data_IF_398238357812
#
_entry.id   IF_398238357812
#
_cell.length_a   1.000
_cell.length_b   1.000
_cell.length_c   1.000
_cell.angle_alpha   90.00
_cell.angle_beta   90.00
_cell.angle_gamma   90.00
#
_symmetry.space_group_name_H-M   'P 1'
#
loop_
_entity.id
_entity.type
_entity.pdbx_description
1 polymer ?
#
# COMPACT_ATOMS: atom_id res chain seq x y z
N UNK A 1 28.64 21.65 11.76
CA UNK A 1 27.86 21.96 10.80
C UNK A 1 26.25 22.96 10.98
N UNK A 2 26.55 23.39 10.05
CA UNK A 2 25.52 24.70 9.72
C UNK A 2 24.22 24.73 10.91
N UNK A 3 23.74 23.52 10.46
CA UNK A 3 22.59 22.58 10.69
C UNK A 3 22.40 22.72 12.68
N UNK A 4 23.38 22.64 13.48
CA UNK A 4 23.48 22.90 14.41
C UNK A 4 23.34 24.28 15.22
N UNK A 5 23.52 25.45 14.15
CA UNK A 5 23.69 26.90 14.46
C UNK A 5 22.51 27.15 14.50
N UNK A 6 21.03 27.32 13.87
CA UNK A 6 20.05 27.37 13.87
C UNK A 6 20.02 28.47 12.79
N UNK A 7 19.15 28.32 12.33
CA UNK A 7 18.84 29.51 10.82
C UNK A 7 18.81 30.91 10.98
N UNK A 8 18.52 31.39 11.86
CA UNK A 8 18.67 33.05 12.53
C UNK A 8 19.96 33.44 12.32
N UNK A 9 20.73 32.45 12.95
CA UNK A 9 22.12 33.04 12.96
C UNK A 9 23.21 32.99 11.60
N UNK A 10 22.88 31.57 11.00
CA UNK A 10 23.16 31.35 10.00
C UNK A 10 23.50 32.43 9.00
N UNK A 11 21.93 32.92 9.10
CA UNK A 11 21.59 34.30 8.26
C UNK A 11 22.26 35.50 8.58
N UNK A 12 22.40 35.91 9.87
CA UNK A 12 23.23 36.91 10.18
C UNK A 12 25.03 37.08 10.14
N UNK A 13 25.58 35.24 10.07
CA UNK A 13 27.13 35.32 9.85
C UNK A 13 27.16 35.26 8.11
N UNK A 14 26.03 35.42 7.38
CA UNK A 14 26.21 35.25 5.46
C UNK A 14 26.37 33.90 5.07
N UNK A 15 26.60 33.11 6.17
CA UNK A 15 26.98 31.48 5.31
C UNK A 15 26.11 30.57 4.42
N UNK A 16 25.49 31.35 3.46
CA UNK A 16 24.57 30.73 2.60
C UNK A 16 25.25 29.79 1.49
N UNK A 17 26.44 30.01 1.27
CA UNK A 17 26.41 29.01 0.69
C UNK A 17 27.02 27.28 1.32
N UNK A 18 28.08 27.57 2.52
CA UNK A 18 28.15 26.00 3.39
C UNK A 18 26.80 25.83 3.86
N UNK A 19 25.05 26.63 3.86
CA UNK A 19 24.11 25.59 4.35
C UNK A 19 23.74 24.95 2.72
N UNK A 20 24.26 25.33 1.37
CA UNK A 20 23.84 24.78 0.34
C UNK A 20 24.55 23.30 0.44
N UNK A 21 26.14 23.87 0.42
CA UNK A 21 26.34 22.45 0.65
C UNK A 21 26.33 21.59 1.41
N UNK A 22 26.12 21.88 3.00
CA UNK A 22 25.55 21.05 4.23
C UNK A 22 24.35 20.34 3.60
N UNK A 23 23.38 21.09 2.58
CA UNK A 23 22.14 20.54 2.31
C UNK A 23 22.19 19.39 1.51
N UNK A 24 23.28 19.87 0.44
CA UNK A 24 23.78 18.74 -0.61
C UNK A 24 24.35 17.57 -0.43
N UNK A 25 24.94 17.50 0.84
CA UNK A 25 25.51 16.50 1.92
C UNK A 25 25.05 15.43 2.35
N UNK A 26 23.98 16.13 3.35
CA UNK A 26 22.78 15.60 3.78
C UNK A 26 21.56 14.69 3.32
N UNK A 27 21.31 15.64 1.92
CA UNK A 27 20.52 14.85 1.07
C UNK A 27 21.16 13.27 0.59
N UNK A 28 22.42 13.52 0.12
CA UNK A 28 23.49 12.12 -0.29
C UNK A 28 23.47 11.49 0.69
N UNK A 29 23.34 11.47 2.18
CA UNK A 29 23.56 10.80 3.25
C UNK A 29 22.63 10.19 3.21
N UNK A 30 21.33 10.98 3.12
CA UNK A 30 20.16 10.13 3.56
C UNK A 30 19.67 9.25 2.26
N UNK A 31 20.07 9.13 0.97
CA UNK A 31 19.78 8.22 0.33
C UNK A 31 20.61 7.29 0.26
N UNK A 32 21.86 7.65 0.50
CA UNK A 32 23.08 6.17 0.87
C UNK A 32 22.18 5.64 2.03
N UNK A 33 21.80 6.20 3.03
CA UNK A 33 21.18 5.28 3.92
C UNK A 33 19.78 4.58 3.76
N UNK A 34 19.42 5.47 2.89
CA UNK A 34 17.92 4.47 2.62
C UNK A 34 18.17 3.26 1.82
N UNK A 35 18.97 3.90 0.91
CA UNK A 35 19.83 2.69 -0.27
C UNK A 35 20.05 1.17 0.41
N UNK A 36 20.56 1.38 1.48
CA UNK A 36 22.17 0.37 2.49
C UNK A 36 20.70 -0.61 3.14
N UNK A 37 19.67 0.66 3.98
CA UNK A 37 18.48 0.21 4.63
C UNK A 37 17.40 -0.81 3.42
N UNK A 38 17.21 -0.74 2.48
CA UNK A 38 16.64 -1.72 1.45
C UNK A 38 17.45 -2.63 0.91
N UNK A 39 18.59 -2.39 1.25
CA UNK A 39 19.91 -3.88 1.06
C UNK A 39 19.22 -4.51 2.26
N UNK A 40 19.70 -4.32 3.48
CA UNK A 40 19.44 -4.56 4.75
C UNK A 40 18.25 -5.38 4.58
N UNK A 41 17.01 -4.84 4.51
CA UNK A 41 16.11 -5.47 4.57
C UNK A 41 15.93 -6.40 3.50
N UNK A 42 16.34 -6.69 2.49
CA UNK A 42 16.25 -7.73 1.75
C UNK A 42 17.15 -8.87 2.14
N UNK A 43 17.92 -8.53 2.31
CA UNK A 43 19.17 -9.64 3.12
C UNK A 43 18.42 -10.36 4.68
N UNK A 44 17.70 -9.42 5.18
CA UNK A 44 17.03 -9.74 6.16
C UNK A 44 16.03 -11.08 5.70
N UNK A 45 14.73 -10.70 4.40
CA UNK A 45 13.85 -11.00 3.89
C UNK A 45 14.74 -13.07 3.79
N UNK A 46 15.65 -12.38 2.47
CA UNK A 46 16.49 -13.66 2.54
C UNK A 46 16.65 -15.28 2.93
N UNK A 47 17.57 -14.11 4.61
CA UNK A 47 18.12 -15.46 5.94
C UNK A 47 16.53 -16.14 6.30
N UNK A 48 15.46 -15.21 6.40
CA UNK A 48 14.16 -15.41 6.96
C UNK A 48 13.72 -16.86 5.94
N UNK A 49 13.71 -16.73 4.79
CA UNK A 49 13.16 -17.90 3.79
C UNK A 49 14.00 -18.66 3.86
N UNK A 50 15.43 -18.71 3.55
CA UNK A 50 16.17 -19.89 4.01
C UNK A 50 16.26 -20.62 5.47
N UNK A 51 16.31 -19.89 6.32
CA UNK A 51 15.50 -20.42 7.90
C UNK A 51 14.34 -21.13 7.48
N UNK A 52 13.69 -20.86 6.99
CA UNK A 52 12.02 -21.64 6.83
C UNK A 52 12.42 -23.00 5.94
N UNK A 53 13.35 -22.71 5.19
CA UNK A 53 13.34 -24.47 3.74
C UNK A 53 14.56 -25.22 4.79
N UNK A 54 15.54 -24.48 5.48
CA UNK A 54 16.94 -25.51 6.08
C UNK A 54 16.62 -25.29 7.66
N UNK A 55 15.07 -25.46 8.25
CA UNK A 55 15.78 -25.92 9.80
C UNK A 55 16.02 -27.20 10.24
N UNK A 56 16.94 -27.50 10.06
CA UNK A 56 17.55 -29.33 10.38
C UNK A 56 17.97 -29.37 11.63
N UNK A 57 18.93 -28.59 12.06
CA UNK A 57 19.68 -28.78 13.39
C UNK A 57 19.85 -27.63 14.61
N UNK A 58 19.63 -27.64 15.47
CA UNK A 58 20.11 -26.55 16.81
C UNK A 58 20.83 -25.92 16.54
N UNK A 59 22.67 -26.20 16.14
CA UNK A 59 23.54 -25.42 15.43
C UNK A 59 23.45 -24.48 14.39
N UNK A 60 22.53 -24.97 13.56
CA UNK A 60 22.18 -23.68 12.49
C UNK A 60 21.03 -23.17 12.65
N UNK A 61 20.10 -23.18 13.81
CA UNK A 61 19.05 -22.43 14.16
C UNK A 61 19.73 -20.91 14.94
N UNK A 62 20.78 -21.62 15.41
CA UNK A 62 21.54 -20.88 16.89
C UNK A 62 22.28 -19.43 15.77
N UNK A 63 23.18 -20.46 14.46
CA UNK A 63 23.83 -19.97 13.57
C UNK A 63 22.96 -18.44 13.11
N UNK A 64 21.58 -18.91 12.07
CA UNK A 64 21.37 -17.76 11.14
C UNK A 64 20.65 -16.90 12.29
N UNK A 65 20.09 -17.78 13.53
CA UNK A 65 19.53 -16.32 14.35
C UNK A 65 20.30 -15.03 14.80
N UNK A 66 21.76 -15.66 14.88
CA UNK A 66 23.16 -14.49 14.73
C UNK A 66 23.06 -13.50 13.77
N UNK A 67 23.38 -14.63 12.61
CA UNK A 67 23.17 -13.59 11.12
C UNK A 67 21.70 -12.79 11.28
N UNK A 68 20.67 -12.87 11.70
CA UNK A 68 19.65 -12.37 11.19
C UNK A 68 19.51 -11.36 12.33
N UNK A 69 19.68 -11.23 13.90
CA UNK A 69 20.54 -9.94 14.40
C UNK A 69 21.93 -9.11 14.10
N UNK A 70 22.37 -9.66 13.21
CA UNK A 70 23.49 -8.77 12.47
C UNK A 70 22.81 -7.83 11.57
N UNK A 71 22.05 -8.51 10.58
CA UNK A 71 20.95 -7.35 9.87
C UNK A 71 20.71 -6.68 10.50
N UNK A 72 19.87 -7.42 11.69
CA UNK A 72 18.84 -6.14 12.35
C UNK A 72 19.33 -5.07 12.61
N UNK A 73 20.71 -5.30 13.65
CA UNK A 73 21.49 -4.49 13.80
C UNK A 73 21.95 -3.07 12.80
N UNK A 74 22.24 -3.73 11.70
CA UNK A 74 22.67 -2.47 10.66
C UNK A 74 21.74 -1.70 10.45
N UNK A 75 20.28 -2.36 10.05
CA UNK A 75 18.84 -1.89 9.57
C UNK A 75 18.65 -1.06 10.62
N UNK A 76 18.96 -1.02 12.01
CA UNK A 76 18.45 0.12 12.93
C UNK A 76 19.48 1.22 13.18
N UNK A 77 20.79 0.76 12.57
CA UNK A 77 22.05 1.41 12.39
C UNK A 77 21.62 3.00 11.39
N UNK A 78 21.00 2.03 10.14
CA UNK A 78 20.97 2.99 8.88
C UNK A 78 19.94 3.77 8.90
N UNK A 79 18.47 3.55 9.76
CA UNK A 79 18.00 4.20 10.04
C UNK A 79 18.11 4.89 11.06
N UNK A 80 18.80 4.98 12.46
CA UNK A 80 19.49 5.85 12.71
C UNK A 80 19.58 7.23 12.03
N UNK A 81 21.00 6.86 11.13
CA UNK A 81 21.74 7.90 10.65
C UNK A 81 20.64 8.03 9.55
N UNK A 82 19.79 7.73 8.50
CA UNK A 82 18.79 8.67 8.23
C UNK A 82 18.53 9.62 9.03
N UNK A 83 17.87 9.15 10.23
CA UNK A 83 16.89 10.45 11.23
C UNK A 83 17.74 11.30 11.35
N UNK A 84 18.95 11.22 11.78
CA UNK A 84 20.12 12.32 11.55
C UNK A 84 20.00 12.97 10.63
N UNK A 85 20.03 12.82 9.43
CA UNK A 85 20.51 13.56 8.28
C UNK A 85 19.18 13.84 7.86
N UNK A 86 18.02 13.41 8.17
CA UNK A 86 16.57 14.27 8.41
C UNK A 86 16.43 14.96 9.08
N UNK A 87 16.29 15.20 9.98
CA UNK A 87 16.49 16.29 11.30
C UNK A 87 17.83 17.46 10.59
N UNK A 88 18.25 16.87 10.21
CA UNK A 88 19.21 18.12 9.19
C UNK A 88 18.92 19.12 8.22
N UNK A 89 18.60 18.31 7.88
CA UNK A 89 17.44 18.65 6.45
C UNK A 89 16.72 19.60 6.58
N UNK A 90 15.59 18.99 7.56
CA UNK A 90 14.60 20.02 8.46
C UNK A 90 14.70 21.11 8.86
N UNK A 91 15.92 21.31 9.15
CA UNK A 91 16.27 22.40 10.18
C UNK A 91 16.82 23.03 9.16
N UNK A 92 17.58 23.15 7.94
CA UNK A 92 18.14 23.74 7.19
C UNK A 92 16.91 24.66 6.11
N UNK A 93 16.07 23.66 5.79
CA UNK A 93 14.83 24.23 4.76
C UNK A 93 13.67 23.41 4.71
N UNK A 94 12.51 24.04 6.27
CA UNK A 94 10.99 23.46 6.54
C UNK A 94 10.56 23.71 5.18
N UNK A 95 10.51 23.29 4.16
CA UNK A 95 9.77 23.43 3.06
C UNK A 95 8.84 21.52 2.79
N UNK A 96 7.75 21.84 3.25
CA UNK A 96 6.53 21.18 3.05
C UNK A 96 7.28 19.58 1.40
N UNK A 97 7.67 20.34 0.51
CA UNK A 97 7.80 19.24 -0.05
C UNK A 97 8.85 18.33 0.14
N UNK A 98 10.12 18.89 0.70
CA UNK A 98 10.78 18.29 1.47
C UNK A 98 10.39 17.29 2.42
N UNK A 99 9.98 17.53 3.30
CA UNK A 99 8.72 16.79 4.07
C UNK A 99 8.12 15.70 3.69
N UNK A 100 7.70 15.23 2.44
CA UNK A 100 6.60 14.70 1.92
C UNK A 100 8.02 13.87 1.39
N UNK A 101 8.88 14.41 0.75
CA UNK A 101 9.86 13.06 0.24
C UNK A 101 11.11 12.36 1.23
N UNK A 102 11.12 13.04 2.08
CA UNK A 102 11.96 12.78 3.37
C UNK A 102 10.91 12.46 4.52
N UNK A 103 10.09 10.97 4.35
CA UNK A 103 9.02 11.02 5.38
C UNK A 103 10.09 10.04 6.80
N UNK A 104 9.27 10.15 7.83
CA UNK A 104 9.60 9.23 9.20
C UNK A 104 9.71 8.08 8.69
N UNK A 105 10.72 7.19 9.29
CA UNK A 105 11.00 6.16 9.29
C UNK A 105 10.41 5.09 10.84
N UNK A 106 9.06 4.71 10.50
CA UNK A 106 8.23 3.66 11.57
C UNK A 106 8.80 2.50 11.81
N UNK A 107 8.82 1.95 13.08
CA UNK A 107 9.34 0.46 13.29
C UNK A 107 8.07 -0.28 12.17
N UNK A 108 7.34 -0.01 11.93
CA UNK A 108 6.55 -0.87 11.19
C UNK A 108 7.05 -1.24 10.00
N UNK A 109 7.69 -0.32 9.44
CA UNK A 109 8.46 -0.04 8.24
C UNK A 109 9.43 -0.86 7.64
N UNK A 110 10.07 -1.45 8.84
CA UNK A 110 11.40 -2.10 9.16
C UNK A 110 11.22 -3.86 9.46
N UNK A 111 9.52 -3.93 8.62
CA UNK A 111 9.10 -5.40 9.28
C UNK A 111 9.91 -6.00 8.12
N UNK A 112 10.31 -7.11 7.99
CA UNK A 112 10.38 -8.41 6.96
C UNK A 112 8.76 -8.45 6.57
N UNK A 113 8.35 -7.57 4.65
CA UNK A 113 7.28 -7.99 3.86
C UNK A 113 7.41 -9.50 4.21
N UNK A 114 6.01 -9.92 4.40
CA UNK A 114 5.57 -11.51 5.14
C UNK A 114 5.43 -12.09 3.69
N UNK A 115 5.20 -11.14 2.69
CA UNK A 115 4.86 -11.22 1.75
C UNK A 115 5.65 -11.97 0.73
N UNK A 116 7.12 -12.25 1.01
CA UNK A 116 8.30 -12.31 0.71
C UNK A 116 8.99 -13.94 1.12
N UNK A 117 8.58 -14.29 2.65
CA UNK A 117 8.71 -15.49 3.22
C UNK A 117 7.37 -16.11 3.10
N UNK A 118 6.40 -15.72 2.96
CA UNK A 118 5.03 -16.98 2.70
C UNK A 118 4.54 -15.96 1.57
N UNK A 119 4.61 -16.58 0.17
CA UNK A 119 4.05 -16.07 -1.25
C UNK A 119 2.34 -16.61 -1.35
N UNK A 120 1.93 -17.63 -0.60
CA UNK A 120 0.36 -17.64 -0.72
C UNK A 120 -0.49 -17.55 1.11
N UNK A 121 0.42 -16.58 1.56
CA UNK A 121 -0.62 -16.19 3.06
C UNK A 121 -1.63 -15.71 2.11
N UNK A 122 -2.74 -15.73 3.07
CA UNK A 122 -4.27 -15.49 3.45
C UNK A 122 -4.11 -13.66 4.22
N UNK A 123 -4.90 -12.79 3.56
CA UNK A 123 -4.89 -11.45 3.93
C UNK A 123 -3.48 -10.42 3.45
N UNK A 124 -2.60 -10.71 2.24
CA UNK A 124 -1.83 -9.68 1.38
C UNK A 124 -2.53 -8.64 1.15
N UNK A 125 -3.93 -8.54 0.99
CA UNK A 125 -4.54 -7.41 0.55
C UNK A 125 -4.35 -5.68 1.41
N UNK A 126 -4.05 -5.87 2.10
CA UNK A 126 -3.67 -4.75 3.37
C UNK A 126 -2.16 -4.49 3.31
N UNK A 127 -1.17 -5.31 3.07
CA UNK A 127 -0.15 -4.56 3.12
C UNK A 127 0.80 -4.02 2.25
N UNK A 128 0.63 -2.14 3.31
CA UNK A 128 1.09 -1.42 2.61
C UNK A 128 2.91 -1.61 2.16
N UNK A 129 3.81 -1.09 1.45
CA UNK A 129 4.94 -0.69 1.81
C UNK A 129 4.90 0.05 2.02
N UNK A 130 6.45 0.35 2.62
CA UNK A 130 6.58 1.43 3.39
C UNK A 130 7.26 2.09 2.20
N UNK A 131 7.11 3.76 2.09
CA UNK A 131 7.60 4.78 0.95
C UNK A 131 8.85 4.89 0.64
N UNK A 132 10.13 4.37 1.57
CA UNK A 132 11.26 4.73 0.79
C UNK A 132 11.33 3.62 0.11
N UNK A 133 10.37 2.52 -0.31
CA UNK A 133 10.50 1.51 -1.66
C UNK A 133 10.26 2.50 -2.77
N UNK A 134 9.66 3.15 -2.87
CA UNK A 134 8.86 3.98 -3.95
C UNK A 134 9.91 5.16 -4.38
N UNK A 135 11.18 4.83 -3.63
CA UNK A 135 12.23 6.20 -3.82
C UNK A 135 13.28 5.57 -5.15
N UNK A 136 13.29 6.47 -6.40
CA UNK A 136 14.09 5.79 -7.16
C UNK A 136 15.86 5.86 -6.36
N UNK A 137 16.70 4.65 -6.21
CA UNK A 137 17.59 5.09 -5.69
C UNK A 137 18.86 4.52 -6.74
N UNK A 138 20.07 4.80 -6.66
CA UNK A 138 20.77 4.46 -7.42
C UNK A 138 21.44 3.28 -7.01
N UNK A 139 21.17 2.39 -7.74
CA UNK A 139 21.87 0.59 -6.79
C UNK A 139 23.38 0.75 -7.77
N UNK A 140 23.85 0.48 -7.14
CA UNK A 140 25.54 1.11 -6.91
C UNK A 140 26.22 0.14 -6.91
N UNK A 141 25.59 0.02 -5.61
CA UNK A 141 26.76 -0.84 -4.11
C UNK A 141 26.04 -2.36 -3.92
N UNK A 142 25.10 -2.84 -4.53
CA UNK A 142 24.43 -4.18 -4.19
C UNK A 142 25.77 -5.49 -5.14
N UNK A 143 26.06 -6.51 -3.99
CA UNK A 143 26.67 -7.42 -4.48
C UNK A 143 25.69 -8.27 -5.51
N UNK A 144 26.16 -8.92 -6.97
CA UNK A 144 25.19 -9.54 -7.63
C UNK A 144 24.11 -10.27 -7.02
N UNK A 145 24.39 -10.97 -6.32
CA UNK A 145 23.21 -11.56 -5.87
C UNK A 145 21.93 -11.23 -5.05
N UNK A 146 22.41 -9.83 -4.25
CA UNK A 146 21.69 -9.59 -3.55
C UNK A 146 20.79 -8.44 -4.63
N UNK A 147 21.66 -7.91 -6.02
CA UNK A 147 20.65 -6.99 -6.91
C UNK A 147 19.54 -7.50 -7.40
N UNK A 148 19.73 -8.94 -8.28
CA UNK A 148 18.80 -10.28 -8.31
C UNK A 148 17.97 -10.01 -7.58
N UNK A 149 17.71 -10.31 -6.22
CA UNK A 149 16.62 -10.90 -5.40
C UNK A 149 15.99 -8.95 -4.84
N UNK A 150 16.71 -7.71 -5.17
CA UNK A 150 15.91 -6.76 -5.09
C UNK A 150 15.13 -6.18 -6.33
N UNK A 151 15.52 -6.81 -7.75
CA UNK A 151 15.01 -6.90 -8.37
C UNK A 151 13.86 -8.04 -8.48
N UNK A 152 13.77 -8.86 -7.82
CA UNK A 152 12.41 -10.23 -8.08
C UNK A 152 11.43 -9.52 -6.89
N UNK A 153 12.44 -8.73 -6.05
CA UNK A 153 11.38 -8.08 -5.01
C UNK A 153 10.42 -6.57 -5.20
N UNK A 154 10.76 -5.79 -6.23
CA UNK A 154 10.41 -5.04 -7.02
C UNK A 154 9.49 -5.67 -7.73
N UNK A 155 9.62 -6.72 -8.88
CA UNK A 155 9.09 -7.31 -9.43
C UNK A 155 7.81 -7.70 -8.81
N UNK A 156 8.28 -8.39 -7.72
CA UNK A 156 6.84 -9.09 -7.00
C UNK A 156 5.60 -8.09 -7.36
N UNK A 157 6.19 -6.90 -6.08
CA UNK A 157 5.36 -6.39 -5.20
C UNK A 157 4.72 -5.43 -7.02
N UNK A 158 5.38 -4.82 -7.78
CA UNK A 158 4.82 -4.18 -8.91
C UNK A 158 3.67 -5.02 -9.30
N UNK A 159 4.25 -6.66 -10.01
CA UNK A 159 2.48 -7.56 -10.49
C UNK A 159 1.97 -7.48 -9.31
N UNK A 160 1.78 -7.97 -8.08
CA UNK A 160 0.88 -7.68 -6.76
C UNK A 160 -0.14 -6.41 -7.15
N UNK A 161 0.77 -5.23 -7.03
CA UNK A 161 -0.28 -3.68 -6.89
C UNK A 161 -0.49 -3.81 -8.55
N UNK A 162 -0.02 -4.35 -9.55
CA UNK A 162 -0.63 -4.54 -10.43
C UNK A 162 -2.34 -4.84 -10.80
N UNK A 163 -2.26 -6.42 -10.03
CA UNK A 163 -2.64 -7.24 -10.11
C UNK A 163 -4.18 -6.49 -9.11
N UNK A 164 -4.04 -5.87 -7.75
CA UNK A 164 -4.86 -5.53 -7.44
C UNK A 164 -5.73 -4.17 -7.84
N UNK A 165 -5.08 -3.46 -8.58
CA UNK A 165 -5.56 -2.38 -9.62
C UNK A 165 -6.38 -2.75 -10.28
N UNK A 166 -5.78 -3.59 -11.03
CA UNK A 166 -6.98 -4.83 -11.93
C UNK A 166 -7.89 -4.90 -11.68
N UNK A 167 -8.10 -5.89 -10.78
CA UNK A 167 -9.14 -6.39 -9.73
C UNK A 167 -10.18 -5.12 -9.31
N UNK A 168 -9.54 -3.82 -8.71
CA UNK A 168 -10.34 -2.89 -8.27
C UNK A 168 -10.92 -2.40 -9.55
N UNK A 169 -10.46 -2.55 -10.60
CA UNK A 169 -10.99 -1.56 -12.03
C UNK A 169 -12.33 -2.92 -12.49
N UNK A 170 -12.11 -3.86 -12.07
CA UNK A 170 -13.40 -4.91 -12.53
C UNK A 170 -14.41 -4.60 -11.64
N UNK A 171 -13.96 -4.99 -10.38
CA UNK A 171 -14.93 -4.96 -9.02
C UNK A 171 -15.83 -3.38 -8.88
N UNK A 172 -15.02 -2.55 -9.78
CA UNK A 172 -15.72 -0.90 -9.58
C UNK A 172 -17.06 -1.13 -10.83
N UNK A 173 -16.44 -1.77 -11.96
CA UNK A 173 -17.32 -2.05 -13.16
C UNK A 173 -18.43 -3.05 -13.45
N UNK A 174 -18.17 -3.80 -12.51
CA UNK A 174 -19.42 -5.20 -12.25
C UNK A 174 -20.21 -4.33 -10.74
N UNK A 175 -19.73 -3.85 -10.05
CA UNK A 175 -20.84 -3.00 -9.09
C UNK A 175 -21.87 -2.05 -9.68
N UNK A 176 -21.11 -1.59 -10.56
CA UNK A 176 -21.84 -0.69 -11.39
C UNK A 176 -22.97 -1.24 -12.21
N UNK A 177 -22.81 -2.42 -12.75
CA UNK A 177 -23.78 -3.34 -13.17
C UNK A 177 -24.62 -3.85 -12.40
N UNK A 178 -24.01 -4.62 -11.22
CA UNK A 178 -25.42 -4.98 -9.97
C UNK A 178 -25.73 -4.17 -9.79
N UNK A 179 -25.41 -2.41 -9.75
CA UNK A 179 -26.94 -1.92 -8.87
C UNK A 179 -28.07 -1.76 -10.52
N UNK A 180 -27.55 -1.53 -11.27
CA UNK A 180 -28.47 -1.33 -12.84
C UNK A 180 -28.80 -2.66 -12.67
N UNK A 181 -28.68 -3.80 -12.77
CA UNK A 181 -29.28 -5.35 -12.73
C UNK A 181 -30.20 -5.68 -11.38
N UNK A 182 -29.58 -4.85 -10.27
CA UNK A 182 -30.58 -4.99 -9.60
C UNK A 182 -32.01 -4.61 -9.44
N UNK A 183 -31.56 -2.94 -9.88
CA UNK A 183 -32.84 -2.30 -10.14
C UNK A 183 -33.83 -2.81 -11.56
N UNK A 184 -33.43 -3.40 -12.64
CA UNK A 184 -34.12 -4.11 -13.44
C UNK A 184 -34.78 -5.12 -12.50
N UNK A 185 -33.69 -6.19 -11.68
CA UNK A 185 -34.79 -6.99 -11.54
C UNK A 185 -36.00 -6.86 -10.50
N UNK A 186 -35.70 -6.06 -9.80
CA UNK A 186 -36.71 -5.23 -8.87
C UNK A 186 -38.30 -4.99 -9.75
N UNK A 187 -37.89 -4.25 -10.98
CA UNK A 187 -38.86 -3.56 -12.07
C UNK A 187 -39.37 -5.40 -12.80
N UNK A 188 -38.39 -6.18 -12.91
CA UNK A 188 -39.19 -7.59 -13.49
C UNK A 188 -39.81 -8.14 -12.28
N UNK A 189 -39.56 -8.41 -11.39
CA UNK A 189 -40.46 -8.91 -10.16
C UNK A 189 -41.80 -8.19 -9.96
N UNK A 190 -41.64 -6.51 -10.16
CA UNK A 190 -43.04 -6.28 -10.06
C UNK A 190 -43.99 -6.33 -11.19
N UNK A 191 -43.44 -6.90 -12.54
CA UNK A 191 -43.84 -7.08 -13.59
C UNK A 191 -44.93 -8.37 -13.29
N UNK A 192 -43.85 -8.91 -12.78
CA UNK A 192 -44.13 -10.78 -13.05
C UNK A 192 -45.60 -10.37 -12.21
N UNK A 193 -45.72 -10.00 -11.18
CA UNK A 193 -46.59 -9.63 -10.06
C UNK A 193 -47.78 -9.49 -10.21
N UNK A 194 -47.48 -8.55 -11.49
CA UNK A 194 -48.59 -7.74 -12.42
C UNK A 194 -49.66 -8.50 -13.24
N UNK A 195 -48.66 -9.06 -14.00
CA UNK A 195 -49.18 -10.98 -15.05
C UNK A 195 -50.16 -11.39 -13.98
N UNK A 196 -49.54 -12.06 -12.80
CA UNK A 196 -50.14 -12.69 -11.86
C UNK A 196 -51.22 -12.27 -11.45
N UNK A 197 -51.70 -11.10 -11.05
CA UNK A 197 -52.63 -9.74 -10.31
C UNK A 197 -53.91 -9.56 -11.78
N UNK A 198 -53.44 -9.91 -13.27
CA UNK A 198 -54.18 -9.65 -13.88
C UNK A 198 -54.60 -11.32 -14.58
N UNK A 199 -54.06 -11.98 -14.65
CA UNK A 199 -54.77 -13.67 -14.34
C UNK A 199 -55.31 -14.06 -13.03
N UNK A 200 -55.60 -13.17 -12.12
CA UNK A 200 -56.14 -13.93 -11.14
C UNK A 200 -57.57 -14.28 -11.22
N UNK A 201 -58.79 -15.18 -10.77
CA UNK A 201 -59.69 -15.58 -10.82
C UNK A 201 -60.31 -15.15 -9.45
N UNK A 202 -59.20 -15.44 -8.63
CA UNK A 202 -59.74 -15.15 -6.95
C UNK A 202 -59.20 -14.22 -6.34
N UNK A 203 -60.42 -13.27 -5.81
CA UNK A 203 -59.78 -12.30 -5.04
C UNK A 203 -58.54 -11.95 -3.47
N UNK A 204 -58.59 -13.27 -3.33
CA UNK A 204 -57.46 -13.22 -2.74
C UNK A 204 -56.00 -13.49 -2.87
N UNK A 205 -55.81 -14.11 -4.07
CA UNK A 205 -54.86 -13.91 -4.86
C UNK A 205 -54.49 -13.08 -5.52
N UNK A 206 -55.53 -12.40 -6.15
CA UNK A 206 -55.07 -10.62 -6.36
C UNK A 206 -55.09 -9.51 -5.58
N UNK A 207 -55.59 -9.65 -4.28
CA UNK A 207 -54.94 -8.72 -3.38
C UNK A 207 -53.52 -8.89 -3.09
N UNK A 208 -53.33 -10.41 -2.60
CA UNK A 208 -51.92 -10.73 -2.50
C UNK A 208 -50.65 -10.00 -3.41
N UNK A 209 -50.97 -10.11 -4.96
CA UNK A 209 -50.84 -10.02 -5.81
C UNK A 209 -50.26 -8.64 -5.69
N UNK A 210 -51.33 -7.56 -5.51
CA UNK A 210 -51.37 -6.38 -5.17
C UNK A 210 -50.24 -5.98 -4.25
N UNK A 211 -50.32 -6.76 -3.21
CA UNK A 211 -49.31 -6.39 -2.21
C UNK A 211 -47.60 -6.82 -2.41
N UNK A 212 -47.66 -7.53 -3.06
CA UNK A 212 -45.85 -7.80 -3.77
C UNK A 212 -45.92 -6.73 -5.19
N UNK A 213 -46.43 -6.34 -5.85
CA UNK A 213 -46.27 -5.26 -6.64
C UNK A 213 -45.89 -4.41 -6.03
N UNK A 214 -46.47 -3.89 -4.69
CA UNK A 214 -46.50 -2.87 -4.23
C UNK A 214 -44.98 -3.18 -3.48
N UNK A 215 -44.60 -4.01 -3.09
CA UNK A 215 -43.35 -4.32 -2.12
C UNK A 215 -41.98 -3.95 -3.47
N UNK A 216 -42.30 -4.82 -4.72
CA UNK A 216 -41.06 -4.71 -5.61
C UNK A 216 -40.94 -2.88 -6.05
N UNK A 217 -42.30 -2.60 -6.17
CA UNK A 217 -42.08 -1.28 -6.38
C UNK A 217 -41.31 -0.42 -5.61
N UNK A 218 -41.33 -0.22 -4.34
CA UNK A 218 -40.57 0.34 -3.05
C UNK A 218 -39.45 -0.11 -3.38
N UNK A 219 -38.94 -1.37 -3.65
CA UNK A 219 -37.79 -1.62 -3.63
C UNK A 219 -37.08 -1.08 -5.03
N UNK A 220 -37.59 -1.19 -5.98
CA UNK A 220 -37.27 -0.29 -6.64
C UNK A 220 -36.68 0.97 -7.08
N UNK A 221 -37.70 1.97 -6.35
CA UNK A 221 -37.52 3.27 -5.87
C UNK A 221 -36.56 3.49 -5.18
N UNK A 222 -36.45 2.59 -4.09
CA UNK A 222 -35.60 2.81 -2.98
C UNK A 222 -33.95 2.86 -3.53
N UNK A 223 -34.01 1.71 -4.59
CA UNK A 223 -32.60 1.67 -5.21
C UNK A 223 -32.46 2.01 -6.52
N UNK A 224 -32.87 3.15 -6.94
CA UNK A 224 -33.09 4.01 -8.10
C UNK A 224 -32.59 4.96 -7.37
N UNK A 225 -32.84 5.34 -6.39
CA UNK A 225 -32.22 6.78 -5.48
C UNK A 225 -31.18 6.32 -4.59
N UNK A 226 -31.18 5.08 -4.08
CA UNK A 226 -29.67 4.95 -3.40
C UNK A 226 -28.56 4.77 -4.53
N UNK A 227 -28.43 4.74 -5.91
CA UNK A 227 -27.94 4.00 -7.06
C UNK A 227 -27.85 5.23 -7.83
N UNK A 228 -28.71 6.53 -7.60
CA UNK A 228 -28.33 7.40 -8.58
C UNK A 228 -26.63 8.16 -9.01
N UNK A 229 -26.16 8.47 -10.20
CA UNK A 229 -25.06 8.91 -10.20
C UNK A 229 -24.21 7.98 -10.18
N UNK A 230 -24.44 6.35 -9.33
CA UNK A 230 -23.53 5.51 -9.29
C UNK A 230 -23.78 4.27 -9.98
N UNK A 231 -24.42 3.96 -10.73
CA UNK A 231 -24.64 2.83 -12.00
C UNK A 231 -24.13 3.22 -13.15
N UNK A 232 -23.73 2.28 -13.78
CA UNK A 232 -23.11 2.83 -15.81
C UNK A 232 -24.81 3.28 -16.22
N UNK A 233 -24.15 4.10 -16.83
CA UNK A 233 -25.26 4.92 -17.86
C UNK A 233 -25.80 4.44 -19.20
N UNK A 234 -26.62 3.39 -19.46
CA UNK A 234 -27.50 2.99 -20.53
C UNK A 234 -27.29 4.24 -21.82
N UNK A 235 -26.19 3.95 -22.73
CA UNK A 235 -26.05 5.28 -23.61
C UNK A 235 -27.08 4.03 -24.48
#
# INVERSE_FOLDING_TARGET
>A
MPSSIGTTKLTELGLHALVKEEMELRIGQANDCLDQLQTDLGNKAMLYRQNFQNAGSTREGTRTKKEIQKVVSQINKHARSYQRSRQAILQLEPADCIREKYQEILPQDLGVSKDVTEENRFGQGTSKMAWFWMMDGEQGQLTSDSRGLMEEFYRINWLKARARRDRWKEELSLVRHEMLWSTLWFESQKNRWEKRAEQSLEPGTEAYANKQMGLWDDFAKKARLMFQGKQIDCT
#
